data_IF_920421184343
#
_entry.id   IF_920421184343
#
_cell.length_a   1.000
_cell.length_b   1.000
_cell.length_c   1.000
_cell.angle_alpha   90.00
_cell.angle_beta   90.00
_cell.angle_gamma   90.00
#
_symmetry.space_group_name_H-M   'P 1'
#
loop_
_entity.id
_entity.type
_entity.pdbx_description
1 polymer ?
#
# COMPACT_ATOMS: atom_id res chain seq x y z
N UNK A 1 -16.31 -19.03 -2.28
CA UNK A 1 -16.24 -18.61 -0.73
C UNK A 1 -17.07 -17.14 -1.65
N UNK A 2 -17.90 -16.48 -0.95
CA UNK A 2 -18.61 -15.02 -0.84
C UNK A 2 -17.61 -13.71 0.32
N UNK A 3 -16.64 -13.35 -0.40
CA UNK A 3 -15.95 -12.17 -0.04
C UNK A 3 -16.36 -10.92 -0.26
N UNK A 4 -16.12 -10.12 1.18
CA UNK A 4 -16.73 -8.19 1.34
C UNK A 4 -15.01 -7.67 0.83
N UNK A 5 -14.92 -7.54 0.18
CA UNK A 5 -13.86 -6.12 -0.29
C UNK A 5 -13.72 -4.87 -0.28
N UNK A 6 -13.44 -4.41 0.59
CA UNK A 6 -13.07 -3.15 1.03
C UNK A 6 -12.00 -2.44 0.68
N UNK A 7 -12.36 -1.40 -0.44
CA UNK A 7 -11.00 -0.51 -1.06
C UNK A 7 -11.04 -1.12 -2.70
N UNK A 8 -11.62 -1.32 -2.70
CA UNK A 8 -11.44 -2.66 -4.48
C UNK A 8 -11.38 -1.46 -5.15
N UNK A 9 -11.59 -0.27 -5.30
CA UNK A 9 -11.00 0.69 -6.31
C UNK A 9 -9.92 1.15 -6.51
N UNK A 10 -9.17 1.00 -5.39
CA UNK A 10 -7.40 1.29 -5.17
C UNK A 10 -6.39 0.52 -5.79
N UNK A 11 -5.08 0.70 -5.54
CA UNK A 11 -4.22 -0.08 -6.46
C UNK A 11 -4.22 -1.27 -6.00
N UNK A 12 -4.06 -1.27 -4.62
CA UNK A 12 -4.03 -2.98 -4.08
C UNK A 12 -5.30 -3.43 -4.19
N UNK A 13 -6.43 -3.29 -4.00
CA UNK A 13 -7.75 -3.41 -3.96
C UNK A 13 -8.44 -3.73 -5.44
N UNK A 14 -7.69 -3.33 -6.56
CA UNK A 14 -8.54 -4.00 -7.74
C UNK A 14 -7.31 -4.78 -8.18
N UNK A 15 -6.00 -5.41 -8.00
CA UNK A 15 -5.53 -6.01 -7.98
C UNK A 15 -5.67 -7.61 -7.57
N UNK A 16 -6.15 -6.83 -6.44
CA UNK A 16 -7.13 -8.27 -5.53
C UNK A 16 -7.98 -8.53 -6.14
N UNK A 17 -9.00 -7.56 -6.40
CA UNK A 17 -10.12 -7.93 -7.09
C UNK A 17 -10.28 -8.91 -8.31
N UNK A 18 -8.96 -8.77 -8.85
CA UNK A 18 -9.35 -9.71 -10.57
C UNK A 18 -8.71 -11.00 -9.95
N UNK A 19 -7.65 -10.76 -9.11
CA UNK A 19 -7.09 -12.27 -8.57
C UNK A 19 -8.22 -12.82 -7.82
N UNK A 20 -9.55 -12.28 -7.02
CA UNK A 20 -10.42 -13.10 -6.49
C UNK A 20 -11.48 -13.43 -7.21
N UNK A 21 -11.97 -12.66 -8.26
CA UNK A 21 -12.81 -13.16 -9.52
C UNK A 21 -11.97 -14.52 -10.29
N UNK A 22 -10.84 -13.87 -10.78
CA UNK A 22 -9.80 -15.27 -11.47
C UNK A 22 -9.66 -16.69 -10.67
N UNK A 23 -10.03 -16.45 -9.05
CA UNK A 23 -10.34 -17.80 -8.44
C UNK A 23 -11.63 -18.37 -8.23
N UNK A 24 -12.81 -17.88 -8.73
CA UNK A 24 -13.88 -18.12 -8.72
C UNK A 24 -14.49 -17.64 -7.61
N UNK A 25 -14.14 -16.77 -6.85
CA UNK A 25 -14.71 -15.99 -5.02
C UNK A 25 -15.71 -14.87 -5.81
N UNK A 26 -17.42 -15.34 -5.29
CA UNK A 26 -17.97 -14.19 -5.43
C UNK A 26 -17.59 -12.82 -4.58
N UNK A 27 -17.65 -12.04 -5.31
CA UNK A 27 -16.95 -10.63 -4.26
C UNK A 27 -18.20 -9.35 -4.76
N UNK A 28 -17.78 -9.10 -3.27
CA UNK A 28 -18.79 -7.84 -2.75
C UNK A 28 -18.15 -7.06 -2.37
N UNK A 29 -18.08 -5.64 -3.23
CA UNK A 29 -17.60 -4.30 -3.07
C UNK A 29 -17.98 -3.83 -2.39
N UNK A 30 -16.99 -3.08 -1.36
CA UNK A 30 -17.63 -1.75 -0.29
C UNK A 30 -17.19 -0.87 -0.56
N UNK A 31 -17.64 0.46 -1.21
CA UNK A 31 -17.51 1.58 -1.71
C UNK A 31 -18.23 2.55 -1.18
N UNK A 32 -17.42 3.58 -0.77
CA UNK A 32 -17.97 5.41 -0.32
C UNK A 32 -18.75 5.44 -1.15
N UNK A 33 -20.07 6.23 -0.86
CA UNK A 33 -21.19 6.15 -1.85
C UNK A 33 -20.61 7.70 -2.77
N UNK A 34 -19.90 8.62 -2.28
CA UNK A 34 -19.13 9.63 -3.33
C UNK A 34 -17.89 9.46 -3.24
N UNK A 35 -17.23 8.01 -4.07
CA UNK A 35 -16.17 7.72 -4.60
C UNK A 35 -15.77 7.68 -6.24
N UNK A 36 -15.40 8.65 -6.60
CA UNK A 36 -14.98 9.38 -7.73
C UNK A 36 -14.48 8.38 -8.81
N UNK A 37 -14.28 6.88 -8.29
CA UNK A 37 -13.59 5.41 -8.70
C UNK A 37 -14.46 5.05 -8.81
N UNK A 38 -15.83 4.71 -8.58
CA UNK A 38 -16.61 3.30 -8.37
C UNK A 38 -16.58 3.26 -9.57
N UNK A 39 -16.90 3.72 -11.04
CA UNK A 39 -16.97 3.18 -12.64
C UNK A 39 -15.73 2.45 -12.67
N UNK A 40 -14.77 2.17 -11.91
CA UNK A 40 -13.73 1.15 -12.15
C UNK A 40 -13.87 0.05 -12.05
N UNK A 41 -14.92 -0.41 -11.34
CA UNK A 41 -15.71 -1.57 -11.09
C UNK A 41 -16.93 -2.20 -12.19
N UNK A 42 -17.33 -0.98 -13.45
CA UNK A 42 -18.09 -1.30 -14.60
C UNK A 42 -17.64 -2.30 -15.07
N UNK A 43 -18.75 -3.43 -15.37
CA UNK A 43 -18.38 -4.66 -16.20
C UNK A 43 -17.96 -5.78 -15.88
N UNK A 44 -16.92 -5.78 -14.50
CA UNK A 44 -17.05 -6.57 -13.39
C UNK A 44 -18.30 -7.44 -12.83
N UNK A 45 -18.00 -8.23 -11.92
CA UNK A 45 -18.91 -9.69 -12.18
C UNK A 45 -19.33 -9.23 -10.40
N UNK A 46 -19.07 -8.43 -9.58
CA UNK A 46 -19.10 -7.88 -8.35
C UNK A 46 -20.54 -7.71 -7.98
N UNK A 47 -21.07 -7.64 -7.07
CA UNK A 47 -22.04 -6.52 -6.13
C UNK A 47 -20.97 -5.73 -5.92
N UNK A 48 -21.98 -4.40 -5.74
CA UNK A 48 -21.37 -3.09 -5.36
C UNK A 48 -22.27 -2.53 -4.13
N UNK A 49 -21.85 -2.34 -2.69
CA UNK A 49 -22.61 -1.83 -1.83
C UNK A 49 -21.98 -0.42 -1.29
N UNK A 50 -22.97 0.55 -1.29
CA UNK A 50 -22.28 1.82 -0.58
C UNK A 50 -22.80 2.25 0.40
N UNK A 51 -21.26 2.34 1.29
CA UNK A 51 -21.50 2.53 2.84
C UNK A 51 -20.04 3.30 2.80
N UNK A 52 -19.68 3.60 4.60
CA UNK A 52 -18.92 4.27 4.83
C UNK A 52 -17.92 3.16 6.42
N UNK A 53 -17.10 2.89 5.73
CA UNK A 53 -15.89 1.94 6.61
C UNK A 53 -15.86 2.48 7.91
N UNK A 54 -16.20 3.68 7.96
CA UNK A 54 -16.20 4.12 9.82
C UNK A 54 -17.61 3.86 10.32
N UNK A 55 -18.40 3.39 9.96
CA UNK A 55 -19.83 3.29 10.40
C UNK A 55 -19.90 1.50 10.17
N UNK A 56 -20.00 1.22 11.61
CA UNK A 56 -20.35 -0.03 11.70
C UNK A 56 -21.43 -0.98 11.52
N UNK A 57 -22.15 0.06 11.07
CA UNK A 57 -23.99 -0.13 10.37
C UNK A 57 -24.06 -0.62 9.12
N UNK A 58 -23.04 0.21 8.53
CA UNK A 58 -23.23 0.21 7.12
C UNK A 58 -22.34 -1.41 6.84
N UNK A 59 -21.11 -1.77 7.65
CA UNK A 59 -20.44 -2.67 7.48
C UNK A 59 -21.02 -3.92 7.50
N UNK A 60 -21.90 -3.77 8.78
CA UNK A 60 -22.76 -5.07 9.15
C UNK A 60 -23.44 -5.39 8.53
N UNK A 61 -24.45 -4.23 7.76
CA UNK A 61 -25.09 -4.90 6.47
C UNK A 61 -24.57 -5.49 5.43
N UNK A 62 -23.62 -5.15 4.73
CA UNK A 62 -22.59 -5.75 3.64
C UNK A 62 -22.41 -6.58 3.99
N UNK A 63 -21.93 -7.59 5.47
CA UNK A 63 -21.78 -8.79 5.53
C UNK A 63 -22.63 -9.59 6.06
N UNK A 64 -23.74 -9.29 5.66
CA UNK A 64 -24.93 -10.48 5.29
C UNK A 64 -23.87 -11.87 4.22
N UNK A 65 -23.97 -12.84 4.69
CA UNK A 65 -24.12 -14.09 3.67
C UNK A 65 -22.61 -13.71 3.31
N UNK A 66 -21.66 -13.23 3.77
CA UNK A 66 -20.40 -12.91 3.34
C UNK A 66 -19.57 -14.17 4.50
N UNK A 67 -18.70 -14.53 4.61
CA UNK A 67 -17.66 -16.03 4.32
C UNK A 67 -16.43 -15.09 4.82
N UNK A 68 -15.72 -14.27 4.73
CA UNK A 68 -14.72 -13.40 5.12
C UNK A 68 -14.75 -12.25 4.12
N UNK A 69 -13.39 -10.96 4.86
CA UNK A 69 -13.48 -9.79 5.30
C UNK A 69 -11.77 -9.20 4.63
N UNK A 70 -11.97 -8.78 3.12
CA UNK A 70 -10.41 -8.13 3.14
C UNK A 70 -10.68 -6.88 3.26
N UNK A 71 -9.98 -6.48 4.12
CA UNK A 71 -10.23 -5.05 4.73
C UNK A 71 -8.99 -4.37 3.85
N UNK A 72 -8.64 -3.42 3.03
CA UNK A 72 -7.70 -3.03 2.10
C UNK A 72 -8.00 -1.44 2.10
N UNK A 73 -9.27 -1.19 2.79
CA UNK A 73 -9.10 0.35 2.63
C UNK A 73 -8.55 1.73 3.62
N UNK A 74 -7.70 0.84 4.62
CA UNK A 74 -7.32 1.39 5.67
C UNK A 74 -7.39 0.65 6.85
N UNK A 75 -6.23 0.96 7.70
CA UNK A 75 -6.44 0.06 9.22
C UNK A 75 -7.25 1.07 10.04
N UNK A 76 -7.28 2.03 9.91
CA UNK A 76 -7.92 3.41 10.49
C UNK A 76 -9.46 2.68 10.84
N UNK A 77 -10.18 2.03 10.04
CA UNK A 77 -11.13 1.32 10.14
C UNK A 77 -11.69 0.04 11.15
N UNK A 78 -10.09 -0.31 11.48
CA UNK A 78 -10.51 -1.76 12.58
C UNK A 78 -11.34 -1.51 13.32
N UNK A 79 -11.93 -0.52 14.20
CA UNK A 79 -12.45 -0.25 15.30
C UNK A 79 -13.83 -0.91 14.31
N UNK A 80 -14.42 -0.43 13.46
CA UNK A 80 -15.80 -0.47 12.81
C UNK A 80 -16.16 -2.17 12.53
N UNK A 81 -14.42 -2.27 11.55
CA UNK A 81 -14.85 -3.53 11.27
C UNK A 81 -14.53 -4.98 12.28
N UNK A 82 -14.13 -4.90 13.01
CA UNK A 82 -13.82 -5.98 14.33
C UNK A 82 -15.19 -6.06 14.85
N UNK A 83 -15.68 -5.09 15.01
CA UNK A 83 -17.63 -5.31 15.61
C UNK A 83 -18.46 -5.80 15.00
N UNK A 84 -18.10 -5.07 13.56
CA UNK A 84 -19.20 -5.43 12.55
C UNK A 84 -19.16 -6.62 12.24
N UNK A 85 -17.77 -7.06 11.92
CA UNK A 85 -17.35 -8.79 11.90
C UNK A 85 -18.07 -9.55 12.88
N UNK A 86 -17.62 -9.35 14.07
CA UNK A 86 -18.29 -10.06 15.27
C UNK A 86 -19.76 -10.19 15.17
N UNK A 87 -20.13 -8.98 15.02
CA UNK A 87 -21.95 -8.98 15.35
C UNK A 87 -22.32 -9.96 14.14
N UNK A 88 -21.95 -10.10 12.73
CA UNK A 88 -22.30 -10.72 11.87
C UNK A 88 -22.10 -12.06 12.08
N UNK A 89 -20.91 -12.52 12.32
CA UNK A 89 -20.83 -13.79 12.62
C UNK A 89 -19.85 -14.18 11.68
N UNK A 90 -18.68 -13.15 10.92
CA UNK A 90 -17.77 -14.15 10.12
C UNK A 90 -16.63 -13.36 11.13
N UNK A 91 -16.09 -14.74 10.97
CA UNK A 91 -14.68 -15.12 11.61
C UNK A 91 -13.42 -14.59 11.01
N UNK A 92 -13.61 -14.85 9.76
CA UNK A 92 -12.61 -15.14 8.97
C UNK A 92 -12.04 -13.14 8.47
N UNK A 93 -10.90 -12.69 9.36
CA UNK A 93 -10.38 -11.32 8.88
C UNK A 93 -9.33 -10.97 8.14
N UNK A 94 -9.00 -10.40 7.07
CA UNK A 94 -7.72 -10.23 6.79
C UNK A 94 -7.72 -8.54 6.18
N UNK A 95 -6.69 -8.15 7.22
CA UNK A 95 -6.64 -6.67 6.93
C UNK A 95 -5.04 -6.35 6.52
N UNK A 96 -5.24 -4.97 5.85
CA UNK A 96 -3.94 -4.55 5.62
C UNK A 96 -4.21 -3.29 6.19
N UNK A 97 -2.38 -3.24 6.94
CA UNK A 97 -1.93 -2.07 7.53
C UNK A 97 -0.74 -1.43 6.66
N UNK A 98 0.03 -1.51 7.18
CA UNK A 98 1.31 -0.58 6.94
C UNK A 98 2.76 -0.78 8.03
N UNK A 99 3.63 -1.19 6.60
CA UNK A 99 5.00 -1.05 7.40
C UNK A 99 5.87 0.14 8.37
N UNK A 100 4.59 1.36 7.92
CA UNK A 100 5.20 2.33 8.77
C UNK A 100 4.45 2.35 10.76
N UNK A 101 4.10 1.29 10.55
CA UNK A 101 4.10 0.65 12.01
C UNK A 101 5.26 0.29 12.54
N UNK A 102 6.25 0.09 12.19
CA UNK A 102 7.55 -0.54 12.64
C UNK A 102 8.32 1.04 12.29
N UNK A 103 7.85 2.22 11.90
CA UNK A 103 8.44 3.69 12.32
C UNK A 103 8.92 4.00 13.42
N UNK A 104 10.03 4.32 13.99
CA UNK A 104 10.92 4.69 14.84
C UNK A 104 9.63 6.57 15.56
N UNK A 105 9.39 6.89 14.62
CA UNK A 105 8.53 8.32 15.11
C UNK A 105 7.18 8.00 15.33
N UNK A 106 6.79 7.63 16.73
CA UNK A 106 5.49 7.31 17.58
C UNK A 106 4.80 7.57 16.84
N UNK A 107 4.19 9.08 15.97
CA UNK A 107 2.93 9.79 15.36
C UNK A 107 2.53 9.29 14.00
N UNK A 108 3.87 8.01 13.76
CA UNK A 108 3.39 7.32 12.39
C UNK A 108 2.95 6.10 12.57
N UNK A 109 3.34 5.36 14.22
CA UNK A 109 3.72 3.87 14.35
C UNK A 109 2.62 4.06 14.99
N UNK A 110 2.28 4.51 16.12
CA UNK A 110 1.31 4.83 17.26
C UNK A 110 0.10 4.50 16.91
N UNK A 111 -0.42 5.24 15.96
CA UNK A 111 -1.86 4.83 15.58
C UNK A 111 -2.45 3.93 14.89
N UNK A 112 -1.32 3.22 14.38
CA UNK A 112 -1.49 1.93 13.29
C UNK A 112 -0.81 0.54 14.54
N UNK A 113 -0.28 0.69 15.54
CA UNK A 113 -0.14 -0.11 16.79
C UNK A 113 -1.16 -0.36 17.19
N UNK A 114 -1.95 0.78 17.57
CA UNK A 114 -3.02 1.25 18.47
C UNK A 114 -4.30 0.04 17.61
N UNK A 115 -4.55 0.28 16.52
CA UNK A 115 -5.43 -0.12 15.28
C UNK A 115 -5.13 -2.22 15.57
N UNK A 116 -3.49 -2.40 15.52
CA UNK A 116 -3.26 -3.32 15.40
C UNK A 116 -3.89 -4.63 16.56
N UNK A 117 -3.47 -4.01 17.92
CA UNK A 117 -3.67 -4.33 19.38
C UNK A 117 -5.20 -4.81 19.33
N UNK A 118 -6.20 -3.50 18.79
CA UNK A 118 -7.88 -4.30 18.74
C UNK A 118 -7.89 -4.91 18.06
N UNK A 119 -7.42 -5.26 17.14
CA UNK A 119 -7.56 -6.71 16.15
C UNK A 119 -7.31 -7.94 16.78
N UNK A 120 -5.57 -7.60 17.26
CA UNK A 120 -5.03 -8.92 18.14
C UNK A 120 -6.03 -9.53 19.22
N UNK A 121 -7.01 -8.20 19.84
CA UNK A 121 -7.44 -8.38 21.06
C UNK A 121 -8.91 -9.15 20.57
N UNK A 122 -9.19 -9.16 19.87
CA UNK A 122 -10.39 -9.90 19.09
C UNK A 122 -10.37 -11.02 18.67
N UNK A 123 -11.69 -12.03 19.13
CA UNK A 123 -12.07 -13.14 18.64
C UNK A 123 -11.85 -13.58 17.69
N UNK A 124 -11.75 -12.84 16.51
CA UNK A 124 -11.62 -13.44 15.31
C UNK A 124 -10.56 -13.91 14.84
N UNK A 125 -10.69 -14.77 13.71
CA UNK A 125 -9.60 -15.31 12.63
C UNK A 125 -8.91 -14.17 12.13
N UNK A 126 -8.22 -13.65 12.48
CA UNK A 126 -7.20 -12.45 12.01
C UNK A 126 -5.85 -12.60 11.20
N UNK A 127 -5.98 -12.10 10.08
CA UNK A 127 -4.61 -12.01 9.60
C UNK A 127 -4.71 -10.48 9.39
N UNK A 128 -3.04 -10.45 10.14
CA UNK A 128 -2.57 -8.36 9.75
C UNK A 128 -1.50 -8.73 8.93
N UNK A 129 -1.22 -7.46 7.63
CA UNK A 129 -0.68 -7.65 6.39
C UNK A 129 0.09 -6.34 6.52
N UNK A 130 1.40 -6.04 6.63
CA UNK A 130 2.09 -4.50 6.30
C UNK A 130 2.77 -4.44 5.13
N UNK A 131 2.24 -4.02 3.80
CA UNK A 131 2.68 -3.84 2.95
C UNK A 131 3.66 -2.81 3.38
N UNK A 132 5.23 -2.58 2.32
CA UNK A 132 5.66 -1.60 2.39
C UNK A 132 5.14 -0.07 0.84
N UNK A 133 6.17 0.41 0.34
CA UNK A 133 5.87 0.97 -0.73
C UNK A 133 5.01 0.41 -1.79
N UNK A 134 3.82 0.45 -1.86
CA UNK A 134 2.95 -0.33 -2.53
C UNK A 134 3.24 0.98 -4.16
N UNK A 135 3.75 0.16 -5.12
CA UNK A 135 3.67 0.87 -6.57
C UNK A 135 3.40 -0.25 -7.75
N UNK A 136 3.65 0.33 -9.06
CA UNK A 136 3.22 -0.24 -10.48
C UNK A 136 2.20 0.14 -10.89
N UNK A 137 1.70 1.61 -10.85
CA UNK A 137 0.76 2.15 -11.86
C UNK A 137 0.17 3.44 -11.62
N UNK A 138 0.04 4.54 -12.73
CA UNK A 138 -0.45 5.99 -12.84
C UNK A 138 -0.83 6.20 -11.06
N UNK A 139 -1.67 5.25 -10.47
CA UNK A 139 -2.14 5.30 -9.18
C UNK A 139 -1.59 4.90 -8.34
N UNK A 140 -0.05 4.84 -8.05
CA UNK A 140 0.53 4.89 -7.08
C UNK A 140 0.73 6.33 -6.35
N UNK A 141 1.57 6.65 -5.78
CA UNK A 141 1.62 8.21 -5.30
C UNK A 141 2.79 8.49 -5.23
N UNK A 142 4.06 7.32 -5.55
CA UNK A 142 5.45 7.88 -5.38
C UNK A 142 6.18 7.14 -6.56
N UNK A 143 6.23 5.95 -6.91
CA UNK A 143 7.16 5.50 -8.14
C UNK A 143 6.51 6.31 -9.47
N UNK A 144 5.51 6.52 -9.32
CA UNK A 144 4.89 6.58 -11.07
C UNK A 144 5.23 8.54 -10.70
N UNK A 145 5.34 9.35 -9.76
CA UNK A 145 5.89 10.49 -9.51
C UNK A 145 7.43 10.57 -10.09
N UNK A 146 8.08 9.95 -9.00
CA UNK A 146 9.49 9.52 -9.22
C UNK A 146 10.24 9.34 -11.25
N UNK A 147 9.16 8.36 -11.57
CA UNK A 147 9.39 8.12 -12.98
C UNK A 147 8.73 9.36 -14.10
N UNK A 148 7.88 10.27 -13.76
CA UNK A 148 7.47 11.32 -14.43
C UNK A 148 7.81 12.39 -14.03
N UNK A 149 9.04 12.68 -13.07
CA UNK A 149 10.25 13.50 -12.84
C UNK A 149 11.26 13.31 -13.19
N UNK A 150 11.86 11.91 -13.44
CA UNK A 150 12.92 11.47 -14.20
C UNK A 150 13.06 11.71 -15.80
N UNK A 151 11.56 11.72 -16.11
CA UNK A 151 11.76 11.44 -17.66
C UNK A 151 11.52 13.35 -17.96
N UNK A 152 10.73 14.04 -17.12
CA UNK A 152 11.34 15.50 -17.73
C UNK A 152 12.63 16.11 -17.23
N UNK A 153 13.39 15.67 -16.11
CA UNK A 153 14.46 16.15 -15.87
C UNK A 153 15.50 15.59 -15.99
N UNK A 154 16.98 16.91 -16.95
CA UNK A 154 17.98 16.21 -16.66
C UNK A 154 18.95 15.95 -15.33
N UNK A 155 17.83 16.44 -14.04
CA UNK A 155 18.85 16.73 -12.75
C UNK A 155 17.39 16.14 -11.65
N UNK A 156 18.38 14.93 -10.97
CA UNK A 156 17.49 14.75 -9.83
C UNK A 156 17.99 15.00 -8.36
N UNK A 157 17.62 15.97 -7.37
CA UNK A 157 18.08 16.54 -6.46
C UNK A 157 17.85 15.23 -5.40
N UNK A 158 19.26 14.88 -4.62
CA UNK A 158 18.72 14.04 -3.23
C UNK A 158 19.18 14.41 -2.21
N UNK A 159 18.23 14.61 -0.78
CA UNK A 159 18.68 14.90 0.05
C UNK A 159 18.88 14.21 1.24
N UNK A 160 20.51 14.65 1.53
CA UNK A 160 21.38 13.59 2.70
C UNK A 160 22.03 12.89 1.21
N UNK A 161 22.62 11.54 2.38
CA UNK A 161 23.37 11.14 1.08
C UNK A 161 23.03 9.39 0.15
N UNK A 162 21.78 9.43 0.35
CA UNK A 162 20.81 8.50 -0.24
C UNK A 162 21.16 6.96 0.05
N UNK A 163 21.47 6.63 1.37
CA UNK A 163 22.34 4.97 1.41
C UNK A 163 20.63 4.71 2.18
N UNK A 164 19.72 5.14 2.77
CA UNK A 164 18.81 5.32 3.57
C UNK A 164 17.92 3.85 2.10
N UNK A 165 17.59 3.13 3.22
CA UNK A 165 16.94 1.26 2.36
C UNK A 165 15.47 1.64 2.29
N UNK A 166 15.11 1.38 0.86
CA UNK A 166 13.36 1.31 0.66
C UNK A 166 13.61 -0.30 -0.09
N UNK A 167 12.36 -0.44 0.18
CA UNK A 167 11.44 -1.77 -0.09
C UNK A 167 10.40 -1.89 -0.70
N UNK A 168 10.56 -0.98 -1.88
CA UNK A 168 8.99 -0.98 -2.63
C UNK A 168 8.32 -2.29 -3.16
N UNK A 169 7.37 -2.65 -3.13
CA UNK A 169 6.48 -3.59 -3.22
C UNK A 169 5.95 -3.53 -4.42
N UNK A 170 5.74 -4.65 -5.16
CA UNK A 170 4.77 -4.23 -6.82
C UNK A 170 3.47 -4.52 -6.62
N UNK A 171 2.02 -4.02 -6.53
CA UNK A 171 0.92 -4.06 -6.17
C UNK A 171 0.17 -5.60 -6.68
N UNK A 172 0.87 -6.04 -7.84
CA UNK A 172 0.23 -7.93 -7.61
C UNK A 172 0.44 -8.75 -6.91
N UNK A 173 1.73 -8.11 -6.91
CA UNK A 173 2.48 -9.15 -5.67
C UNK A 173 1.91 -9.48 -4.44
N UNK A 174 2.09 -7.50 -3.80
CA UNK A 174 1.45 -7.76 -2.62
C UNK A 174 -0.28 -8.23 -2.72
N UNK A 175 -0.88 -7.89 -3.93
CA UNK A 175 -2.20 -8.59 -3.82
C UNK A 175 -1.92 -10.43 -3.94
N UNK A 176 -1.08 -10.90 -4.49
CA UNK A 176 -0.82 -12.40 -3.87
C UNK A 176 -0.70 -12.23 -2.42
N UNK A 177 0.31 -12.04 -1.90
CA UNK A 177 0.65 -12.17 -0.07
C UNK A 177 -0.79 -11.98 0.32
N UNK A 178 -1.87 -10.82 -0.16
CA UNK A 178 -2.68 -11.16 0.59
C UNK A 178 -3.96 -12.10 0.55
N UNK A 179 -3.83 -12.09 -0.73
CA UNK A 179 -5.04 -13.34 -1.16
C UNK A 179 -4.52 -14.74 -0.42
N UNK A 180 -2.75 -15.07 -0.78
CA UNK A 180 -2.31 -16.26 0.25
C UNK A 180 -2.74 -16.51 1.54
N UNK A 181 -2.65 -14.98 2.22
CA UNK A 181 -2.92 -14.95 3.94
C UNK A 181 -5.06 -15.02 3.69
N UNK A 182 -5.32 -15.28 2.61
CA UNK A 182 -6.94 -15.74 3.13
C UNK A 182 -7.24 -17.06 3.12
N UNK A 183 -6.83 -17.59 1.87
CA UNK A 183 -6.62 -19.07 1.44
C UNK A 183 -5.96 -20.27 2.42
N UNK A 184 -4.81 -19.64 3.86
CA UNK A 184 -4.31 -20.82 3.88
C UNK A 184 -4.39 -20.25 5.31
N UNK A 185 -4.95 -21.43 6.20
CA UNK A 185 -5.04 -21.66 7.57
C UNK A 185 -4.01 -21.07 8.69
N UNK A 186 -2.90 -21.33 7.94
CA UNK A 186 -1.72 -21.20 9.02
C UNK A 186 -0.78 -19.62 9.06
N UNK A 187 -2.22 -18.54 8.52
CA UNK A 187 -1.88 -17.04 8.06
C UNK A 187 -2.99 -16.52 9.45
N UNK A 188 -3.67 -17.83 10.02
CA UNK A 188 -4.52 -17.05 11.30
C UNK A 188 -4.19 -16.75 12.81
N UNK A 189 -4.39 -15.78 13.53
CA UNK A 189 -4.03 -15.06 14.57
C UNK A 189 -2.18 -14.92 14.08
N UNK A 190 -1.90 -14.17 13.01
CA UNK A 190 -0.68 -14.34 12.62
C UNK A 190 -0.36 -12.56 12.17
N UNK A 191 0.49 -11.79 12.22
CA UNK A 191 1.08 -10.65 11.36
C UNK A 191 2.37 -11.25 10.73
N UNK A 192 2.07 -10.54 8.87
CA UNK A 192 3.25 -11.04 8.15
C UNK A 192 3.43 -9.17 7.61
N UNK A 193 4.81 -8.89 7.07
CA UNK A 193 5.57 -7.84 6.86
C UNK A 193 5.12 -8.59 5.05
N UNK A 194 4.83 -7.38 4.10
CA UNK A 194 4.73 -7.47 2.38
C UNK A 194 5.53 -6.67 2.10
N UNK A 195 7.18 -6.95 1.97
CA UNK A 195 7.99 -5.96 1.37
C UNK A 195 8.21 -6.20 -0.27
N UNK A 196 8.76 -5.50 -0.95
CA UNK A 196 9.36 -5.74 -2.43
C UNK A 196 10.50 -6.90 -2.14
N UNK A 197 11.20 -7.64 -3.21
CA UNK A 197 12.26 -8.42 -3.40
C UNK A 197 13.78 -8.10 -2.12
N UNK A 198 13.61 -6.21 -3.19
CA UNK A 198 14.86 -5.88 -3.12
C UNK A 198 15.12 -4.89 -1.95
N UNK A 199 16.15 -4.96 -1.05
CA UNK A 199 16.41 -3.87 -0.27
C UNK A 199 17.51 -2.96 -1.08
N UNK A 200 17.15 -1.49 -1.46
CA UNK A 200 17.84 -0.62 -2.43
C UNK A 200 17.94 0.55 -1.46
N UNK A 201 19.40 0.61 -1.55
CA UNK A 201 19.44 1.96 -1.40
C UNK A 201 19.09 3.34 -1.92
N UNK A 202 18.14 4.13 -1.74
CA UNK A 202 17.36 5.11 -2.21
C UNK A 202 17.74 5.84 -3.39
N UNK A 203 19.54 6.03 -3.58
CA UNK A 203 20.09 6.75 -4.77
C UNK A 203 19.79 5.03 -5.33
N UNK A 204 19.93 3.82 -5.86
CA UNK A 204 19.94 2.70 -6.43
C UNK A 204 18.35 2.33 -6.64
N UNK A 205 17.72 3.11 -6.18
CA UNK A 205 15.94 2.95 -6.26
C UNK A 205 15.83 4.26 -7.61
N UNK A 206 16.59 5.36 -7.21
CA UNK A 206 16.25 6.18 -8.32
C UNK A 206 17.07 6.00 -9.84
N UNK A 207 18.63 5.04 -9.62
CA UNK A 207 19.04 5.13 -10.65
C UNK A 207 18.26 4.34 -11.37
N UNK A 208 17.85 2.87 -10.91
CA UNK A 208 17.32 1.95 -11.51
C UNK A 208 15.80 2.13 -12.04
N UNK A 209 15.43 3.41 -11.41
CA UNK A 209 14.26 3.78 -12.06
C UNK A 209 14.27 4.59 -13.48
N UNK A 210 15.37 5.33 -13.26
CA UNK A 210 16.18 6.67 -14.39
C UNK A 210 16.42 5.03 -15.70
N UNK A 211 17.36 3.80 -15.07
CA UNK A 211 17.40 3.16 -16.02
C UNK A 211 16.17 2.59 -16.98
N UNK A 212 14.94 1.93 -16.56
CA UNK A 212 13.77 1.84 -16.72
C UNK A 212 13.35 2.99 -17.84
N UNK A 213 13.28 4.12 -17.52
CA UNK A 213 12.86 4.93 -18.70
C UNK A 213 14.27 5.03 -20.20
N UNK A 214 15.45 4.92 -19.32
CA UNK A 214 16.51 4.99 -20.96
C UNK A 214 16.87 6.58 -20.50
N UNK A 215 16.85 7.12 -19.24
CA UNK A 215 17.38 7.77 -19.04
C UNK A 215 18.90 7.83 -18.02
N UNK A 216 19.50 9.23 -17.54
CA UNK A 216 20.74 9.26 -16.75
C UNK A 216 20.53 10.37 -16.16
N UNK A 217 19.97 10.84 -15.26
CA UNK A 217 19.82 12.15 -14.86
C UNK A 217 21.20 12.26 -13.65
N UNK A 218 21.60 13.43 -13.79
CA UNK A 218 22.92 14.10 -12.98
C UNK A 218 22.36 13.98 -11.62
N UNK A 219 22.60 13.39 -10.55
CA UNK A 219 22.77 13.42 -9.41
C UNK A 219 23.26 14.73 -8.60
N UNK A 220 22.06 15.41 -8.12
CA UNK A 220 22.91 16.00 -6.89
C UNK A 220 22.20 16.28 -5.81
N UNK A 221 23.30 16.12 -4.61
CA UNK A 221 23.49 15.75 -3.45
C UNK A 221 22.77 17.32 -3.07
N UNK A 222 21.79 17.40 -2.09
CA UNK A 222 21.37 18.19 -1.13
C UNK A 222 21.59 17.64 0.39
N UNK A 223 22.36 19.07 1.15
CA UNK A 223 22.36 18.35 2.51
C UNK A 223 20.94 18.95 3.61
N UNK A 224 20.76 17.98 4.03
CA UNK A 224 19.24 17.58 4.99
C UNK A 224 19.00 18.81 5.86
N UNK A 225 19.97 19.42 6.29
CA UNK A 225 19.53 19.79 7.64
C UNK A 225 19.22 21.61 7.23
N UNK A 226 19.70 22.61 6.30
CA UNK A 226 19.25 23.36 5.77
C UNK A 226 18.27 23.20 5.19
N UNK A 227 18.02 22.19 4.14
CA UNK A 227 16.36 22.16 3.66
C UNK A 227 15.40 21.50 4.67
N UNK A 228 15.56 20.87 5.73
CA UNK A 228 14.93 20.86 6.80
C UNK A 228 14.22 22.08 7.51
N UNK A 229 15.18 22.92 7.64
CA UNK A 229 15.53 24.23 8.57
C UNK A 229 14.26 25.31 7.61
N UNK A 230 14.77 24.85 6.77
CA UNK A 230 14.12 26.19 5.34
C UNK A 230 12.53 25.39 5.06
N UNK A 231 12.17 24.77 5.27
CA UNK A 231 10.74 24.32 5.30
C UNK A 231 10.13 24.53 6.53
N UNK A 232 10.91 24.18 7.73
CA UNK A 232 10.41 24.45 9.56
C UNK A 232 9.73 25.89 9.26
N UNK A 233 10.84 26.80 8.71
CA UNK A 233 10.73 28.25 8.32
C UNK A 233 8.85 28.89 7.68
N UNK A 234 9.49 27.87 6.70
CA UNK A 234 8.01 28.22 5.63
C UNK A 234 6.75 27.80 6.28
N UNK A 235 6.47 26.88 6.70
CA UNK A 235 5.82 25.76 7.43
C UNK A 235 5.22 27.04 9.15
N UNK A 236 6.35 27.94 9.46
CA UNK A 236 5.92 28.25 10.73
C UNK A 236 5.04 30.01 10.24
N UNK A 237 5.50 30.39 8.67
CA UNK A 237 5.18 31.27 7.93
C UNK A 237 3.74 31.30 7.11
N UNK A 238 3.31 29.49 7.16
CA UNK A 238 2.20 28.87 6.62
C UNK A 238 2.07 29.04 5.05
N UNK A 239 3.56 29.07 4.49
CA UNK A 239 3.28 28.83 2.96
C UNK A 239 2.95 27.26 2.42
N UNK A 240 2.18 27.10 1.32
CA UNK A 240 2.22 25.90 0.88
C UNK A 240 3.21 25.83 -0.20
N UNK A 241 3.43 24.47 0.81
CA UNK A 241 4.77 23.97 -0.01
C UNK A 241 4.31 22.56 0.04
N UNK A 242 4.92 21.73 -1.43
CA UNK A 242 4.48 20.50 -1.67
C UNK A 242 5.19 19.73 -0.58
N UNK A 243 6.09 19.70 0.37
CA UNK A 243 6.82 18.87 1.26
C UNK A 243 7.45 19.80 2.72
N UNK A 244 6.87 18.45 3.30
CA UNK A 244 6.78 19.12 4.88
C UNK A 244 8.01 18.67 5.54
N UNK A 245 8.44 18.96 6.20
CA UNK A 245 10.11 19.23 7.52
C UNK A 245 9.89 17.78 8.12
N UNK A 246 8.71 17.14 8.31
CA UNK A 246 8.67 16.01 9.19
C UNK A 246 8.52 14.85 8.07
N UNK A 247 8.47 15.08 6.03
CA UNK A 247 8.71 14.40 5.20
C UNK A 247 10.68 14.38 5.06
N UNK A 248 11.03 14.95 5.32
CA UNK A 248 12.34 15.20 5.10
C UNK A 248 13.34 14.16 6.18
N UNK A 249 12.77 14.24 7.33
CA UNK A 249 13.21 13.62 8.55
C UNK A 249 12.74 12.44 7.81
N UNK A 250 11.32 11.75 7.99
CA UNK A 250 11.44 10.29 7.13
C UNK A 250 12.32 9.62 5.76
N UNK A 251 13.30 10.56 5.51
CA UNK A 251 14.39 9.75 4.45
C UNK A 251 15.53 9.20 5.31
N UNK A 252 15.68 9.62 6.44
CA UNK A 252 16.80 9.26 7.22
C UNK A 252 16.22 7.60 7.90
N UNK A 253 15.17 7.17 7.85
CA UNK A 253 14.69 6.11 8.22
C UNK A 253 14.42 4.96 7.25
N UNK A 254 15.20 4.21 7.62
CA UNK A 254 15.23 2.73 6.91
C UNK A 254 13.99 2.12 7.00
N UNK A 255 13.69 1.21 5.53
CA UNK A 255 12.07 0.54 4.90
C UNK A 255 12.57 -0.30 4.44
N UNK A 256 13.24 -1.03 4.71
CA UNK A 256 13.54 -3.07 4.70
C UNK A 256 12.98 -3.49 5.73
N UNK A 257 12.70 -4.40 5.66
CA UNK A 257 11.81 -5.63 6.20
C UNK A 257 12.16 -6.61 5.54
N UNK A 258 12.48 -7.95 7.10
CA UNK A 258 11.94 -9.04 6.70
C UNK A 258 11.22 -10.17 6.12
N UNK A 259 11.01 -10.47 4.90
CA UNK A 259 9.51 -10.93 4.64
C UNK A 259 9.93 -12.89 4.77
N UNK A 260 10.92 -13.81 5.79
CA UNK A 260 10.55 -14.82 5.27
C UNK A 260 9.64 -15.93 5.96
N UNK A 261 9.38 -15.17 6.82
CA UNK A 261 7.93 -14.86 7.34
C UNK A 261 6.78 -15.74 6.49
N UNK A 262 6.52 -14.52 5.84
CA UNK A 262 5.41 -14.68 4.50
C UNK A 262 6.11 -15.44 3.59
N UNK A 263 6.84 -15.45 3.20
CA UNK A 263 7.59 -16.56 2.48
C UNK A 263 7.11 -18.15 2.88
N UNK A 264 7.54 -18.33 4.13
CA UNK A 264 7.13 -19.87 4.74
C UNK A 264 6.20 -19.83 4.53
N UNK A 265 4.81 -19.38 5.21
CA UNK A 265 3.55 -19.54 5.53
C UNK A 265 2.45 -19.39 4.53
N UNK A 266 3.03 -18.38 3.37
CA UNK A 266 2.24 -17.63 1.76
C UNK A 266 2.62 -17.76 0.94
N UNK A 267 4.10 -18.56 0.92
CA UNK A 267 5.13 -18.56 -0.30
C UNK A 267 4.83 -17.26 -1.02
N UNK A 268 5.14 -16.43 -0.46
CA UNK A 268 5.13 -15.34 -0.72
C UNK A 268 6.60 -14.69 -1.32
N UNK A 269 6.47 -14.77 -2.74
CA UNK A 269 7.61 -14.31 -3.67
C UNK A 269 7.60 -13.36 -4.35
N UNK A 270 7.90 -11.77 -4.04
CA UNK A 270 7.79 -11.03 -4.80
C UNK A 270 9.14 -10.66 -5.75
N UNK A 271 8.94 -9.74 -6.95
CA UNK A 271 9.93 -9.99 -8.01
C UNK A 271 10.47 -8.57 -7.86
N UNK A 272 11.67 -8.71 -7.84
CA UNK A 272 13.12 -7.78 -8.17
C UNK A 272 12.48 -6.04 -8.18
N UNK A 273 12.58 -5.47 -8.23
CA UNK A 273 12.08 -3.56 -8.27
C UNK A 273 12.28 -3.37 -9.28
N UNK A 274 13.52 -3.59 -10.45
CA UNK A 274 14.24 -3.99 -11.52
C UNK A 274 13.00 -4.21 -12.53
N UNK A 275 12.19 -5.55 -12.21
CA UNK A 275 11.23 -5.95 -13.60
C UNK A 275 9.94 -4.92 -12.95
N UNK A 276 9.25 -5.28 -11.83
CA UNK A 276 7.97 -4.40 -11.45
C UNK A 276 8.24 -2.70 -12.16
N UNK A 277 9.59 -1.93 -12.11
CA UNK A 277 9.89 -0.73 -12.07
C UNK A 277 9.47 -0.78 -13.85
N UNK A 278 10.14 -1.78 -14.94
CA UNK A 278 9.82 -1.99 -16.28
C UNK A 278 8.65 -1.76 -16.63
N UNK A 279 7.57 -2.95 -16.09
CA UNK A 279 6.42 -2.78 -16.18
C UNK A 279 5.77 -1.84 -15.85
N UNK A 280 6.27 -1.00 -14.78
CA UNK A 280 5.25 0.45 -14.81
C UNK A 280 5.56 1.29 -15.72
N UNK A 281 6.47 1.47 -16.28
CA UNK A 281 7.13 1.97 -17.30
C UNK A 281 6.68 2.09 -18.53
N UNK A 282 6.30 0.48 -18.81
CA UNK A 282 5.77 0.26 -20.12
C UNK A 282 4.08 0.47 -20.08
N UNK A 283 3.74 0.64 -18.85
CA UNK A 283 1.94 0.90 -18.81
C UNK A 283 2.22 2.57 -18.73
N UNK A 284 2.90 3.07 -18.04
CA UNK A 284 3.04 4.71 -18.14
C UNK A 284 3.30 5.72 -19.91
N UNK A 285 3.82 4.20 -20.64
CA UNK A 285 3.73 4.73 -21.98
C UNK A 285 3.19 4.33 -22.52
N UNK A 286 2.12 3.42 -22.59
CA UNK A 286 1.16 3.66 -23.37
C UNK A 286 -0.06 4.32 -22.75
N UNK A 287 -0.35 4.44 -22.00
CA UNK A 287 -1.06 5.74 -21.16
C UNK A 287 -0.49 7.29 -22.02
N UNK A 288 0.58 7.34 -22.52
CA UNK A 288 1.29 8.77 -22.95
C UNK A 288 1.62 9.61 -21.59
N UNK A 289 2.09 8.97 -20.27
CA UNK A 289 2.54 9.51 -19.74
C UNK A 289 4.01 9.62 -19.12
N UNK A 290 4.55 9.20 -19.45
CA UNK A 290 6.30 8.97 -20.05
C UNK A 290 6.51 9.23 -21.00
N UNK A 291 7.56 9.68 -21.70
CA UNK A 291 8.20 9.48 -23.45
C UNK A 291 8.34 7.99 -23.77
N UNK A 292 8.84 8.03 -24.89
CA UNK A 292 8.57 6.65 -25.46
C UNK A 292 10.45 6.08 -25.24
#
# INVERSE_FOLDING_TARGET
MRILLTGATGLLGSALLRLLLARGHETRCFVRADSPNTSRLDGERVEILHGDAAREEDLYRALRDVDAILHVAGIEYAPSVVRAAGRAGVERVVIVGSTSAHSAYDFRSGPKLRMEELVRGSSLAWTILRPTMIYGSERDRNVHLLLRFLDRSPVFPIFGPGTNLWQPVYHEDCARGVFEALERPTSVRRSYDLPGADSLAYLDLVKSAAAALGRSPRIVRLPIEPVRLALAAAERLRLPLPVDSGQVMRLREDKAYPYEKAWRDLDYTPRPFREGVGLEVARLRRLGMVRS
#
